data_IF_134688697041
#
_entry.id   IF_134688697041
#
_cell.length_a   1.000
_cell.length_b   1.000
_cell.length_c   1.000
_cell.angle_alpha   90.00
_cell.angle_beta   90.00
_cell.angle_gamma   90.00
#
_symmetry.space_group_name_H-M   'P 1'
#
loop_
_entity.id
_entity.type
_entity.pdbx_description
1 polymer ?
#
# COMPACT_ATOMS: atom_id res chain seq x y z
N UNK A 1 18.62 12.56 12.34
CA UNK A 1 17.29 12.82 13.08
C UNK A 1 16.38 13.18 12.07
N UNK A 2 16.99 14.43 11.32
CA UNK A 2 16.32 15.02 9.77
C UNK A 2 16.02 13.46 8.82
N UNK A 3 16.94 13.22 8.58
CA UNK A 3 16.86 12.04 7.66
C UNK A 3 15.85 11.04 7.86
N UNK A 4 15.15 10.61 9.16
CA UNK A 4 13.92 9.66 9.21
C UNK A 4 12.76 10.79 9.02
N UNK A 5 12.73 11.86 9.40
CA UNK A 5 11.77 12.41 8.95
C UNK A 5 11.16 12.85 7.57
N UNK A 6 12.38 13.03 6.68
CA UNK A 6 12.35 12.95 5.25
C UNK A 6 12.34 11.29 4.54
N UNK A 7 12.16 10.49 5.40
CA UNK A 7 11.88 9.12 4.88
C UNK A 7 10.54 8.84 5.09
N UNK A 8 9.94 9.39 6.54
CA UNK A 8 8.27 9.28 7.09
C UNK A 8 7.73 9.63 5.68
N UNK A 9 7.98 11.30 5.38
CA UNK A 9 7.36 11.86 4.51
C UNK A 9 7.17 11.57 3.22
N UNK A 10 8.85 11.03 2.21
CA UNK A 10 8.53 10.09 1.54
C UNK A 10 8.24 9.12 1.02
N UNK A 11 8.05 8.59 2.07
CA UNK A 11 7.00 7.58 2.41
C UNK A 11 5.52 7.43 2.03
N UNK A 12 5.12 8.44 2.95
CA UNK A 12 3.60 8.83 2.74
C UNK A 12 3.72 9.32 1.79
N UNK A 13 4.20 10.32 0.61
CA UNK A 13 3.76 10.54 -0.90
C UNK A 13 3.92 8.93 -1.39
N UNK A 14 4.97 8.37 -1.53
CA UNK A 14 4.93 7.24 -2.17
C UNK A 14 3.96 5.95 -2.14
N UNK A 15 3.08 6.06 -0.88
CA UNK A 15 2.00 5.15 -0.88
C UNK A 15 1.26 5.82 -1.14
N UNK A 16 0.83 7.63 -0.97
CA UNK A 16 -0.61 7.55 -1.81
C UNK A 16 -0.87 7.83 -3.02
N UNK A 17 0.26 7.68 -3.66
CA UNK A 17 0.58 7.97 -5.19
C UNK A 17 0.60 6.07 -5.60
N UNK A 18 0.81 5.22 -4.97
CA UNK A 18 0.89 3.86 -5.41
C UNK A 18 -0.78 3.36 -4.83
N UNK A 19 -1.23 3.60 -3.45
CA UNK A 19 -2.54 3.56 -3.80
C UNK A 19 -3.37 4.11 -4.60
N UNK A 20 -3.52 5.60 -4.93
CA UNK A 20 -4.02 5.81 -5.93
C UNK A 20 -4.21 4.97 -7.66
N UNK A 21 -3.33 4.45 -7.81
CA UNK A 21 -2.76 3.72 -8.61
C UNK A 21 -3.33 2.40 -8.67
N UNK A 22 -4.12 2.52 -7.70
CA UNK A 22 -4.37 0.22 -7.30
C UNK A 22 -5.47 0.45 -7.04
N UNK A 23 -6.27 1.69 -6.77
CA UNK A 23 -7.65 1.71 -6.42
C UNK A 23 -7.93 1.71 -4.63
N UNK A 24 -6.37 1.50 -4.15
CA UNK A 24 -6.46 1.66 -2.92
C UNK A 24 -6.78 2.53 -2.07
N UNK A 25 -7.41 3.07 -1.10
CA UNK A 25 -7.42 4.60 -0.43
C UNK A 25 -6.69 5.23 -0.34
N UNK A 26 -6.10 5.41 -1.14
CA UNK A 26 -4.82 6.93 -1.24
C UNK A 26 -5.15 7.35 0.35
N UNK A 27 -5.66 8.17 0.54
CA UNK A 27 -5.79 9.00 2.08
C UNK A 27 -5.66 8.24 3.28
N UNK A 28 -5.78 6.92 3.22
CA UNK A 28 -5.56 5.86 4.33
C UNK A 28 -4.42 5.41 4.25
N UNK A 29 -3.86 5.17 3.50
CA UNK A 29 -2.87 4.52 2.99
C UNK A 29 -1.47 6.03 3.16
N UNK A 30 -1.59 6.70 2.42
CA UNK A 30 -0.92 7.92 2.53
C UNK A 30 -0.51 8.47 4.41
N UNK A 31 -1.68 8.34 5.22
CA UNK A 31 -1.87 8.70 6.50
C UNK A 31 -0.61 6.97 7.41
N UNK A 32 -1.53 6.33 6.68
CA UNK A 32 -0.46 4.96 7.21
C UNK A 32 0.99 5.04 7.38
N UNK A 33 1.44 5.48 5.95
CA UNK A 33 2.46 5.85 5.71
C UNK A 33 3.58 7.06 6.07
N UNK A 34 2.57 7.96 6.81
CA UNK A 34 2.96 8.93 7.56
C UNK A 34 3.28 8.35 9.11
N UNK A 35 2.37 7.56 9.57
CA UNK A 35 2.74 7.02 11.35
C UNK A 35 3.85 6.18 11.44
N UNK A 36 3.40 5.02 10.55
CA UNK A 36 4.63 4.14 10.28
C UNK A 36 5.49 4.05 9.51
N UNK A 37 5.58 5.13 8.69
CA UNK A 37 7.07 4.98 7.53
C UNK A 37 7.19 3.62 6.67
N UNK A 38 8.51 3.68 6.50
CA UNK A 38 8.36 2.53 5.55
C UNK A 38 8.42 1.30 6.20
N UNK A 39 8.50 0.95 7.67
CA UNK A 39 7.83 -0.49 8.41
C UNK A 39 6.38 -0.68 7.10
N UNK A 40 5.43 0.11 6.96
CA UNK A 40 3.79 -0.60 6.08
C UNK A 40 4.51 -0.94 5.01
N UNK A 41 5.62 -1.26 3.83
CA UNK A 41 5.69 -1.38 2.94
C UNK A 41 5.26 -2.65 2.79
N UNK A 42 5.88 -3.35 3.47
CA UNK A 42 5.54 -4.99 3.30
C UNK A 42 3.70 -5.06 3.37
N UNK A 43 3.27 -4.70 4.45
CA UNK A 43 1.70 -4.85 4.43
C UNK A 43 0.94 -4.15 3.29
N UNK A 44 1.59 -3.21 2.88
CA UNK A 44 0.77 -2.09 1.59
C UNK A 44 0.67 -2.95 0.43
N UNK A 45 1.85 -3.54 -0.33
CA UNK A 45 2.49 -4.48 -1.05
C UNK A 45 1.16 -5.54 -1.13
N UNK A 46 1.24 -6.47 0.09
CA UNK A 46 0.22 -7.13 -0.09
C UNK A 46 -1.63 -7.22 -0.32
N UNK A 47 -1.94 -5.68 0.23
CA UNK A 47 -3.07 -5.01 0.04
C UNK A 47 -2.89 -4.95 -1.64
N UNK A 48 -1.70 -4.12 -1.85
CA UNK A 48 -1.72 -3.96 -3.56
C UNK A 48 -2.14 -5.26 -4.58
N UNK A 49 -1.20 -6.28 -3.63
CA UNK A 49 -1.35 -7.40 -4.63
C UNK A 49 -3.08 -8.21 -4.59
N UNK A 50 -3.17 -7.91 -3.66
CA UNK A 50 -4.71 -8.53 -3.43
C UNK A 50 -5.67 -7.40 -4.19
N UNK A 51 -5.51 -6.24 -3.89
CA UNK A 51 -6.55 -5.59 -5.09
C UNK A 51 -6.35 -6.08 -6.43
N UNK A 52 -5.41 -5.98 -6.88
CA UNK A 52 -4.79 -7.04 -8.43
C UNK A 52 -5.19 -8.08 -8.54
N UNK A 53 -5.40 -8.58 -8.03
CA UNK A 53 -5.84 -9.92 -7.65
C UNK A 53 -7.23 -10.43 -7.83
N UNK A 54 -7.97 -8.81 -7.48
CA UNK A 54 -9.41 -9.25 -6.68
C UNK A 54 -10.04 -8.09 -8.43
N UNK A 55 -9.42 -7.49 -8.46
CA UNK A 55 -9.62 -6.46 -10.09
C UNK A 55 -9.30 -7.81 -11.26
N UNK A 56 -8.43 -8.95 -11.44
CA UNK A 56 -8.18 -9.57 -12.36
C UNK A 56 -9.33 -11.02 -12.15
N UNK A 57 -10.16 -10.97 -11.36
CA UNK A 57 -11.30 -11.67 -11.36
C UNK A 57 -11.04 -12.95 -10.43
N UNK A 58 -9.81 -13.25 -9.84
CA UNK A 58 -9.28 -14.12 -9.27
C UNK A 58 -9.91 -14.75 -8.04
N UNK A 59 -11.31 -13.92 -7.69
CA UNK A 59 -11.61 -14.39 -6.58
C UNK A 59 -13.11 -15.92 -6.78
N UNK A 60 -13.14 -16.13 -8.08
CA UNK A 60 -13.74 -17.56 -8.19
C UNK A 60 -12.99 -18.88 -8.40
N UNK A 61 -11.83 -19.04 -8.26
CA UNK A 61 -10.92 -19.89 -8.67
C UNK A 61 -10.64 -20.54 -7.05
N UNK A 62 -12.07 -21.21 -6.61
CA UNK A 62 -11.17 -21.70 -5.54
C UNK A 62 -10.46 -23.12 -6.19
N UNK A 63 -9.35 -22.77 -6.36
CA UNK A 63 -8.30 -24.29 -5.97
C UNK A 63 -8.14 -24.69 -5.10
N UNK A 64 -9.14 -25.56 -4.72
CA UNK A 64 -8.97 -26.72 -3.35
C UNK A 64 -7.49 -27.81 -4.07
N UNK A 65 -6.29 -27.68 -2.99
CA UNK A 65 -5.24 -28.12 -3.58
C UNK A 65 -5.39 -29.62 -2.45
#
# INVERSE_FOLDING_TARGET
MFTALILCLLSGIFYYVEAFRTGLSAKRWGLAGLLMGPLLLPLFNIKQHMALRKARGFGSVYLNA
#
